data_IF_823713860591
#
_entry.id   IF_823713860591
#
_cell.length_a   1.000
_cell.length_b   1.000
_cell.length_c   1.000
_cell.angle_alpha   90.00
_cell.angle_beta   90.00
_cell.angle_gamma   90.00
#
_symmetry.space_group_name_H-M   'P 1'
#
loop_
_entity.id
_entity.type
_entity.pdbx_description
1 polymer ?
#
# COMPACT_ATOMS: atom_id res chain seq x y z
N UNK A 1 6.46 24.48 -15.92
CA UNK A 1 5.59 23.28 -16.21
C UNK A 1 6.03 22.59 -15.28
N UNK A 2 4.69 21.72 -15.40
CA UNK A 2 5.06 20.80 -14.09
C UNK A 2 5.00 18.95 -14.60
N UNK A 3 5.50 18.03 -13.79
CA UNK A 3 5.46 16.79 -14.62
C UNK A 3 5.39 15.78 -13.65
N UNK A 4 4.40 14.74 -13.80
CA UNK A 4 4.15 14.02 -12.92
C UNK A 4 4.94 12.37 -13.55
N UNK A 5 5.74 11.89 -12.49
CA UNK A 5 6.12 10.75 -12.06
C UNK A 5 6.00 10.08 -10.91
N UNK A 6 5.79 9.08 -10.97
CA UNK A 6 5.37 7.63 -10.34
C UNK A 6 7.01 6.60 -10.76
N UNK A 7 6.95 6.20 -9.52
CA UNK A 7 8.10 5.22 -8.75
C UNK A 7 7.34 4.32 -8.13
N UNK A 8 7.84 3.56 -8.76
CA UNK A 8 6.91 2.14 -7.74
C UNK A 8 8.48 1.26 -7.59
N UNK A 9 8.89 0.46 -6.57
CA UNK A 9 9.44 -0.79 -6.27
C UNK A 9 8.87 -2.09 -6.85
N UNK A 10 10.01 -2.67 -8.01
CA UNK A 10 9.75 -3.79 -8.09
C UNK A 10 10.53 -4.71 -7.91
N UNK A 11 11.45 -4.68 -6.95
CA UNK A 11 12.30 -5.41 -6.18
C UNK A 11 11.70 -6.79 -5.42
N UNK A 12 12.33 -7.65 -4.64
CA UNK A 12 11.75 -9.21 -4.30
C UNK A 12 11.06 -8.83 -2.73
N UNK A 13 11.48 -7.31 -2.16
CA UNK A 13 11.43 -7.67 -1.02
C UNK A 13 10.08 -6.22 -1.19
N UNK A 14 8.86 -7.01 -1.30
CA UNK A 14 7.51 -5.85 -1.67
C UNK A 14 6.60 -6.06 -0.32
N UNK A 15 6.97 -7.17 0.79
CA UNK A 15 6.10 -7.38 1.59
C UNK A 15 7.21 -7.12 3.09
N UNK A 16 8.70 -6.82 2.85
CA UNK A 16 9.07 -5.80 3.77
C UNK A 16 8.60 -4.57 4.38
N UNK A 17 8.59 -4.44 5.58
CA UNK A 17 7.95 -2.72 6.12
C UNK A 17 8.68 -2.03 5.49
N UNK A 18 9.68 -2.10 5.37
CA UNK A 18 10.42 -0.80 4.35
C UNK A 18 10.13 -0.13 3.32
N UNK A 19 9.63 -1.55 2.36
CA UNK A 19 8.84 -1.39 1.29
C UNK A 19 7.42 -1.02 0.87
N UNK A 20 6.70 -1.59 1.86
CA UNK A 20 5.25 -1.59 2.20
C UNK A 20 4.59 -0.73 1.78
N UNK A 21 5.01 0.47 2.06
CA UNK A 21 4.43 2.21 1.42
C UNK A 21 5.77 3.10 0.78
N UNK A 22 6.24 2.65 0.15
CA UNK A 22 7.68 3.06 -0.70
C UNK A 22 7.52 3.55 -1.90
N UNK A 23 6.60 3.03 -2.59
CA UNK A 23 5.56 3.94 -4.07
C UNK A 23 5.73 5.31 -3.83
N UNK A 24 5.56 6.04 -4.55
CA UNK A 24 5.77 7.46 -4.36
C UNK A 24 4.89 8.15 -6.35
N UNK A 25 3.93 9.20 -6.44
CA UNK A 25 4.11 9.93 -7.11
C UNK A 25 4.13 11.11 -6.60
N UNK A 26 5.59 12.01 -7.77
CA UNK A 26 5.68 13.29 -7.52
C UNK A 26 5.43 13.93 -8.33
N UNK A 27 5.00 15.46 -8.45
CA UNK A 27 5.12 16.58 -8.78
C UNK A 27 6.61 17.70 -8.70
N UNK A 28 7.18 16.91 -10.01
CA UNK A 28 8.44 17.63 -10.15
C UNK A 28 8.58 19.11 -11.53
N UNK A 29 9.61 19.93 -11.29
CA UNK A 29 9.71 21.46 -12.50
C UNK A 29 10.36 20.54 -13.84
N UNK A 30 11.07 19.53 -14.03
CA UNK A 30 12.04 19.01 -14.71
C UNK A 30 11.09 17.21 -15.19
N UNK A 31 11.06 17.47 -16.18
CA UNK A 31 10.95 16.02 -16.79
C UNK A 31 11.26 14.64 -16.62
N UNK A 32 10.59 13.72 -16.20
CA UNK A 32 11.63 12.36 -15.70
C UNK A 32 12.42 11.94 -17.24
N UNK A 33 14.17 11.21 -16.85
CA UNK A 33 14.87 11.00 -17.49
C UNK A 33 14.75 9.54 -17.73
N UNK A 34 14.91 8.99 -18.90
CA UNK A 34 14.97 7.61 -19.02
C UNK A 34 16.68 6.71 -18.54
N UNK A 35 16.51 5.80 -18.15
CA UNK A 35 17.48 4.88 -16.95
C UNK A 35 18.60 5.37 -18.10
N UNK A 36 18.43 4.35 -19.37
CA UNK A 36 19.86 4.25 -20.43
C UNK A 36 20.09 5.71 -20.88
N UNK A 37 19.03 5.98 -22.20
CA UNK A 37 19.70 6.75 -22.83
C UNK A 37 19.78 8.75 -22.04
N UNK A 38 19.07 8.71 -21.19
CA UNK A 38 19.06 9.93 -19.99
C UNK A 38 18.09 10.98 -20.92
N UNK A 39 17.55 10.62 -21.79
CA UNK A 39 16.76 11.39 -22.67
C UNK A 39 15.73 11.77 -22.01
N UNK A 40 15.20 13.41 -21.89
CA UNK A 40 13.42 13.30 -21.43
C UNK A 40 12.77 12.85 -22.02
N UNK A 41 11.55 11.88 -20.72
CA UNK A 41 10.41 11.40 -21.51
C UNK A 41 9.21 12.06 -20.06
N UNK A 42 8.29 12.17 -20.98
CA UNK A 42 7.21 13.19 -20.27
C UNK A 42 5.87 12.10 -20.28
N UNK A 43 5.79 11.33 -21.36
CA UNK A 43 5.02 9.93 -21.37
C UNK A 43 5.39 8.87 -21.20
N UNK A 44 5.07 7.60 -20.28
CA UNK A 44 5.36 6.10 -20.58
C UNK A 44 6.68 5.84 -19.32
N UNK A 45 6.81 4.66 -19.49
CA UNK A 45 7.72 3.75 -18.79
C UNK A 45 9.21 4.36 -18.83
N UNK A 46 10.21 5.02 -17.99
CA UNK A 46 11.39 5.56 -18.25
C UNK A 46 12.04 4.71 -17.98
N UNK A 47 12.31 3.45 -17.84
CA UNK A 47 12.82 2.62 -17.31
C UNK A 47 13.24 1.80 -15.31
N UNK A 48 13.55 1.13 -15.30
CA UNK A 48 14.10 0.45 -14.02
C UNK A 48 15.42 0.55 -13.56
N UNK A 49 16.22 0.83 -12.32
CA UNK A 49 17.13 0.83 -11.94
C UNK A 49 17.03 0.59 -10.30
N UNK A 50 17.85 -0.22 -9.85
CA UNK A 50 17.95 -0.53 -8.39
C UNK A 50 16.75 -1.20 -8.05
N UNK A 51 16.03 -1.61 -8.71
CA UNK A 51 14.70 -2.07 -8.39
C UNK A 51 13.38 -0.88 -8.32
N UNK A 52 13.70 0.10 -8.79
CA UNK A 52 12.97 1.17 -8.70
C UNK A 52 12.66 1.43 -10.59
N UNK A 53 11.31 0.95 -10.78
CA UNK A 53 10.38 1.52 -12.20
C UNK A 53 10.15 2.61 -11.85
N UNK A 54 10.46 3.83 -12.62
CA UNK A 54 10.04 5.04 -13.08
C UNK A 54 9.25 5.53 -14.66
N UNK A 55 8.44 5.95 -13.97
CA UNK A 55 7.07 6.09 -15.37
C UNK A 55 6.56 7.73 -15.61
N UNK A 56 6.60 8.26 -16.68
CA UNK A 56 6.13 9.35 -16.26
C UNK A 56 4.71 9.54 -17.28
N UNK A 57 3.79 10.75 -16.92
CA UNK A 57 2.47 10.68 -16.68
C UNK A 57 1.56 12.19 -17.10
N UNK A 58 2.68 12.25 -17.94
CA UNK A 58 2.28 14.14 -18.97
C UNK A 58 2.78 14.92 -18.33
N UNK A 59 2.78 16.29 -18.99
CA UNK A 59 3.31 17.58 -18.72
C UNK A 59 2.07 18.80 -18.53
N UNK A 60 2.01 19.78 -17.67
CA UNK A 60 0.92 20.07 -17.35
C UNK A 60 1.49 21.40 -17.28
N UNK A 61 0.74 22.92 -17.84
CA UNK A 61 0.81 24.00 -17.51
C UNK A 61 1.02 24.33 -16.19
N UNK A 62 0.43 24.60 -15.65
CA UNK A 62 0.38 24.45 -13.68
C UNK A 62 0.12 23.62 -12.92
N UNK A 63 0.79 23.78 -11.43
CA UNK A 63 0.58 22.97 -10.50
C UNK A 63 -0.78 22.50 -10.15
N UNK A 64 -1.82 23.44 -10.68
CA UNK A 64 -3.26 23.03 -10.31
C UNK A 64 -3.79 21.71 -11.83
N UNK A 65 -3.42 22.26 -12.56
CA UNK A 65 -3.51 21.11 -13.45
C UNK A 65 -2.97 19.64 -13.08
N UNK A 66 -1.46 19.56 -12.50
CA UNK A 66 -0.96 18.52 -12.15
C UNK A 66 -1.55 17.75 -10.78
N UNK A 67 -1.88 18.50 -10.23
CA UNK A 67 -2.77 17.82 -8.82
C UNK A 67 -4.36 17.37 -9.31
N UNK A 68 -4.72 18.40 -10.52
CA UNK A 68 -6.13 17.55 -11.06
C UNK A 68 -5.56 16.27 -12.06
N UNK A 69 -4.71 15.95 -12.51
CA UNK A 69 -4.28 15.11 -13.06
C UNK A 69 -4.34 13.77 -12.40
N UNK A 70 -3.11 13.88 -11.08
CA UNK A 70 -3.23 12.55 -10.20
C UNK A 70 -4.53 12.10 -10.00
N UNK A 71 -5.70 12.75 -9.39
CA UNK A 71 -6.68 12.48 -9.22
C UNK A 71 -7.15 11.94 -10.33
N UNK A 72 -7.03 12.03 -11.54
CA UNK A 72 -7.59 11.21 -12.59
C UNK A 72 -7.17 10.01 -13.03
N UNK A 73 -5.57 9.81 -12.17
CA UNK A 73 -4.89 8.89 -13.35
C UNK A 73 -4.97 7.89 -12.08
N UNK A 74 -4.60 8.37 -11.06
CA UNK A 74 -3.94 7.67 -9.17
C UNK A 74 -5.26 6.99 -8.94
N UNK A 75 -6.63 8.14 -8.73
CA UNK A 75 -7.51 8.42 -8.24
C UNK A 75 -7.76 8.65 -6.61
N UNK A 76 -7.32 7.88 -5.47
CA UNK A 76 -7.18 8.50 -4.04
C UNK A 76 -5.51 8.35 -3.78
N UNK A 77 -5.34 9.20 -3.03
CA UNK A 77 -3.64 9.27 -3.21
C UNK A 77 -3.65 10.44 -1.57
N UNK A 78 -2.35 9.84 -1.07
CA UNK A 78 -2.00 10.68 0.67
C UNK A 78 -0.82 11.77 -0.06
N UNK A 79 -0.95 12.92 0.79
CA UNK A 79 0.12 14.08 0.34
C UNK A 79 1.30 13.20 1.21
N UNK A 80 2.18 13.65 0.94
CA UNK A 80 3.22 13.01 1.77
C UNK A 80 4.90 13.88 1.82
N UNK A 81 4.95 14.43 2.83
CA UNK A 81 6.01 15.52 2.64
C UNK A 81 7.49 15.07 2.05
N UNK A 82 7.19 15.95 1.22
CA UNK A 82 8.63 16.09 0.34
C UNK A 82 9.97 16.66 0.90
N UNK A 83 11.00 16.05 0.98
CA UNK A 83 12.09 15.77 1.00
C UNK A 83 12.74 17.19 0.11
N UNK A 84 13.53 17.93 0.68
CA UNK A 84 13.62 19.66 0.25
C UNK A 84 15.04 19.12 -0.37
N UNK A 85 15.32 19.47 -1.90
CA UNK A 85 16.62 19.74 -2.57
C UNK A 85 16.64 19.29 -3.75
N UNK A 86 15.49 18.23 -4.46
CA UNK A 86 15.47 17.30 -5.43
C UNK A 86 14.71 18.30 -7.12
N UNK A 87 14.14 19.44 -7.07
CA UNK A 87 13.22 19.71 -8.04
C UNK A 87 11.99 19.29 -7.99
N UNK A 88 11.42 18.18 -6.88
CA UNK A 88 9.98 17.43 -6.44
C UNK A 88 9.41 18.91 -5.78
N UNK A 89 8.44 18.76 -6.29
CA UNK A 89 7.19 20.54 -5.79
C UNK A 89 6.35 19.72 -4.78
N UNK A 90 6.06 18.17 -5.39
CA UNK A 90 5.11 17.99 -4.44
C UNK A 90 4.92 15.95 -4.43
N UNK A 91 4.90 15.27 -3.30
CA UNK A 91 4.94 14.05 -3.13
C UNK A 91 3.84 13.30 -2.40
N UNK A 92 3.47 12.33 -3.56
CA UNK A 92 2.37 11.69 -2.63
C UNK A 92 2.18 10.08 -2.78
N UNK A 93 1.71 9.47 -1.85
CA UNK A 93 1.73 8.25 -1.67
C UNK A 93 0.02 7.58 -2.27
N UNK A 94 0.43 6.34 -3.16
CA UNK A 94 -0.78 6.16 -3.90
C UNK A 94 -1.54 5.61 -2.54
N UNK A 95 -2.62 5.57 -2.56
CA UNK A 95 -4.50 5.02 -2.00
C UNK A 95 -4.42 5.92 -1.39
N UNK A 96 -5.85 5.51 -0.40
CA UNK A 96 -6.53 6.34 0.83
C UNK A 96 -5.98 6.10 1.57
N UNK A 97 -5.31 4.97 1.96
CA UNK A 97 -4.94 4.87 3.64
C UNK A 97 -3.95 4.18 3.64
N UNK A 98 -2.79 4.61 4.79
CA UNK A 98 -1.53 3.66 5.21
C UNK A 98 -1.36 2.30 5.35
N UNK A 99 -0.85 1.92 4.25
CA UNK A 99 -1.03 0.30 4.74
C UNK A 99 -0.19 -0.20 6.29
N UNK A 100 -0.86 -1.45 6.63
CA UNK A 100 -0.10 -1.73 8.14
C UNK A 100 0.78 -2.90 7.68
N UNK A 101 1.92 -2.67 8.06
CA UNK A 101 2.92 -4.16 7.78
C UNK A 101 2.10 -5.79 8.26
N UNK A 102 2.51 -6.68 7.44
CA UNK A 102 2.24 -8.33 8.26
C UNK A 102 1.93 -8.09 9.90
N UNK A 103 3.48 -7.64 10.46
CA UNK A 103 3.66 -7.84 11.93
C UNK A 103 2.53 -7.37 12.41
N UNK A 104 1.92 -5.89 12.30
CA UNK A 104 1.15 -4.76 12.60
C UNK A 104 -0.45 -5.43 12.62
N UNK A 105 -0.76 -5.60 11.49
CA UNK A 105 -2.02 -6.40 11.43
C UNK A 105 -2.09 -7.19 12.09
N UNK A 106 -0.78 -8.36 12.52
CA UNK A 106 -0.95 -9.47 13.62
C UNK A 106 -1.49 -9.20 14.59
N UNK A 107 -0.74 -8.39 15.36
CA UNK A 107 -1.03 -7.52 16.47
C UNK A 107 -2.43 -6.93 16.94
N UNK A 108 -2.94 -6.31 15.69
CA UNK A 108 -4.17 -5.94 15.68
C UNK A 108 -4.92 -7.01 15.61
N UNK A 109 -4.92 -7.99 14.84
CA UNK A 109 -5.95 -9.31 14.84
C UNK A 109 -6.29 -9.76 16.38
N UNK A 110 -5.26 -10.06 16.90
CA UNK A 110 -4.73 -10.77 18.58
C UNK A 110 -5.24 -9.55 19.60
N UNK A 111 -5.09 -8.16 19.30
CA UNK A 111 -5.88 -7.28 20.31
C UNK A 111 -7.42 -7.30 20.00
N UNK A 112 -7.94 -7.47 18.91
CA UNK A 112 -9.47 -7.56 18.51
C UNK A 112 -10.09 -8.87 18.41
N UNK A 113 -9.26 -10.13 19.08
CA UNK A 113 -9.53 -11.36 18.76
C UNK A 113 -11.60 -11.43 18.97
N UNK A 114 -11.75 -11.90 17.89
CA UNK A 114 -13.61 -12.18 18.06
C UNK A 114 -13.38 -13.59 17.41
N UNK A 115 -12.03 -14.57 17.33
CA UNK A 115 -12.28 -15.84 16.55
C UNK A 115 -12.48 -16.79 17.56
N UNK A 116 -13.63 -17.92 17.69
CA UNK A 116 -13.50 -18.73 18.59
C UNK A 116 -13.25 -20.43 17.08
N UNK A 117 -12.83 -21.43 17.89
CA UNK A 117 -13.36 -23.01 17.27
C UNK A 117 -13.99 -22.85 16.44
N UNK A 118 -15.72 -22.31 16.45
CA UNK A 118 -17.36 -22.08 15.69
C UNK A 118 -17.58 -21.78 14.66
N UNK A 119 -16.46 -20.00 14.50
CA UNK A 119 -16.38 -19.28 13.64
C UNK A 119 -16.45 -19.49 12.38
N UNK A 120 -17.59 -19.26 11.26
CA UNK A 120 -17.77 -19.68 10.22
C UNK A 120 -16.93 -18.95 9.73
N UNK A 121 -16.61 -19.17 8.34
CA UNK A 121 -15.89 -18.38 7.30
C UNK A 121 -16.90 -17.29 6.57
N UNK A 122 -17.70 -17.24 6.48
CA UNK A 122 -18.59 -16.11 6.46
C UNK A 122 -18.82 -14.77 7.26
N UNK A 123 -18.33 -15.55 8.41
CA UNK A 123 -18.02 -14.69 9.77
C UNK A 123 -16.58 -13.95 9.64
N UNK A 124 -15.53 -15.01 9.39
CA UNK A 124 -14.39 -14.04 8.86
C UNK A 124 -14.23 -13.21 8.20
N UNK A 125 -15.25 -13.26 6.98
CA UNK A 125 -14.88 -12.15 5.98
C UNK A 125 -15.90 -11.73 5.98
N UNK A 126 -17.14 -11.30 7.22
CA UNK A 126 -17.41 -10.09 7.59
C UNK A 126 -16.21 -9.30 8.93
N UNK A 127 -16.08 -9.78 9.73
CA UNK A 127 -15.17 -9.52 10.45
C UNK A 127 -13.58 -8.55 10.03
N UNK A 128 -13.67 -9.30 8.90
CA UNK A 128 -12.41 -8.56 8.13
C UNK A 128 -12.67 -7.30 7.58
N UNK A 129 -14.08 -7.69 6.80
CA UNK A 129 -14.71 -5.96 6.51
C UNK A 129 -14.91 -4.91 7.65
N UNK A 130 -15.56 -5.85 8.94
CA UNK A 130 -15.54 -4.62 10.40
C UNK A 130 -14.33 -4.25 10.83
N UNK A 131 -13.34 -4.60 11.00
CA UNK A 131 -11.85 -4.50 11.70
C UNK A 131 -11.03 -3.73 9.94
N UNK A 132 -11.61 -3.52 8.90
CA UNK A 132 -10.87 -2.54 7.75
C UNK A 132 -11.36 -1.28 8.06
N UNK A 133 -12.90 -1.76 8.44
CA UNK A 133 -13.87 -0.27 8.46
C UNK A 133 -13.01 0.30 9.81
N UNK A 134 -12.69 -0.25 11.01
CA UNK A 134 -11.89 0.37 11.56
C UNK A 134 -10.69 0.64 11.90
N UNK A 135 -9.85 0.26 11.17
CA UNK A 135 -8.93 0.89 10.82
C UNK A 135 -8.65 2.01 9.62
N UNK A 136 -9.48 1.70 9.23
CA UNK A 136 -9.85 3.12 8.39
C UNK A 136 -9.67 4.53 8.89
N UNK A 137 -10.76 4.65 9.87
CA UNK A 137 -11.39 5.55 10.76
C UNK A 137 -10.24 5.97 11.19
N UNK A 138 -8.87 5.32 11.07
CA UNK A 138 -7.58 5.81 11.94
C UNK A 138 -6.59 5.92 10.78
N UNK A 139 -7.42 6.21 9.10
CA UNK A 139 -6.39 6.02 8.29
C UNK A 139 -5.33 5.22 7.71
N UNK A 140 -5.95 3.85 8.25
CA UNK A 140 -4.70 2.63 8.17
C UNK A 140 -5.79 1.89 7.22
N UNK A 141 -5.13 1.37 6.31
CA UNK A 141 -5.21 -0.11 6.20
C UNK A 141 -4.92 -1.42 5.80
N UNK A 142 -5.44 -2.88 6.70
CA UNK A 142 -5.09 -4.00 6.88
C UNK A 142 -4.48 -4.67 6.24
N UNK A 143 -3.41 -5.54 6.66
CA UNK A 143 -2.44 -6.06 5.24
C UNK A 143 -3.11 -7.46 4.95
N UNK A 144 -3.58 -7.74 3.39
CA UNK A 144 -4.29 -8.76 3.39
C UNK A 144 -3.78 -10.37 3.88
N UNK A 145 -3.46 -9.90 4.52
CA UNK A 145 -3.06 -11.64 5.52
C UNK A 145 -4.05 -11.86 6.31
N UNK A 146 -4.70 -10.86 6.73
CA UNK A 146 -5.44 -11.16 8.09
C UNK A 146 -6.44 -11.92 7.59
N UNK A 147 -7.40 -12.23 7.05
CA UNK A 147 -8.28 -13.16 6.15
C UNK A 147 -7.80 -15.06 6.42
N UNK A 148 -6.38 -14.79 6.03
CA UNK A 148 -5.33 -15.84 6.51
C UNK A 148 -5.24 -16.56 7.75
N UNK A 149 -4.56 -15.41 8.43
CA UNK A 149 -4.74 -15.71 9.89
C UNK A 149 -5.37 -15.71 10.78
N UNK A 150 -6.38 -15.41 10.37
CA UNK A 150 -7.80 -15.58 11.12
C UNK A 150 -8.57 -16.79 11.16
N UNK A 151 -8.22 -17.82 9.99
CA UNK A 151 -9.06 -19.01 9.14
C UNK A 151 -7.80 -19.75 10.20
N UNK A 152 -6.21 -19.60 10.07
CA UNK A 152 -5.63 -20.52 10.52
C UNK A 152 -5.61 -20.52 12.41
N UNK A 153 -5.91 -19.08 12.76
CA UNK A 153 -6.64 -19.48 14.26
C UNK A 153 -7.47 -19.84 14.54
N UNK A 154 -8.29 -20.00 13.99
CA UNK A 154 -9.85 -20.65 14.36
C UNK A 154 -9.54 -22.45 14.26
N UNK A 155 -8.44 -22.46 13.31
CA UNK A 155 -8.42 -24.01 13.03
C UNK A 155 -7.50 -24.46 13.86
N UNK A 156 -6.27 -24.00 14.47
CA UNK A 156 -5.70 -24.16 15.30
C UNK A 156 -6.89 -24.28 16.88
N UNK A 157 -7.66 -23.60 17.07
CA UNK A 157 -8.42 -23.80 18.32
C UNK A 157 -9.01 -25.05 17.95
N UNK A 158 -9.58 -25.09 17.20
CA UNK A 158 -10.32 -26.60 16.46
C UNK A 158 -9.38 -27.63 16.62
N UNK A 159 -8.62 -27.71 16.40
CA UNK A 159 -7.25 -29.10 16.46
C UNK A 159 -7.20 -28.75 18.27
N UNK A 160 -7.32 -27.94 18.99
CA UNK A 160 -6.69 -27.80 20.49
C UNK A 160 -8.07 -28.33 21.41
N UNK A 161 -9.34 -28.21 20.84
CA UNK A 161 -10.56 -28.89 21.35
C UNK A 161 -10.48 -30.41 21.44
N UNK A 162 -10.20 -30.44 19.64
CA UNK A 162 -10.29 -31.99 19.17
C UNK A 162 -9.18 -32.87 19.98
N UNK A 163 -8.04 -31.94 20.36
CA UNK A 163 -7.13 -32.51 21.59
C UNK A 163 -7.59 -33.05 22.77
N UNK A 164 -8.07 -31.90 23.23
CA UNK A 164 -8.91 -31.82 24.99
C UNK A 164 -9.87 -33.20 24.94
N UNK A 165 -10.58 -33.45 24.19
CA UNK A 165 -11.61 -33.91 23.78
C UNK A 165 -11.03 -35.99 23.64
N UNK A 166 -9.97 -35.68 23.46
CA UNK A 166 -8.99 -36.78 23.39
C UNK A 166 -8.81 -37.69 24.47
N UNK A 167 -8.21 -36.57 25.62
CA UNK A 167 -7.37 -37.24 26.73
C UNK A 167 -8.41 -36.98 27.68
N UNK A 168 -9.62 -36.91 27.67
CA UNK A 168 -10.88 -37.55 28.74
C UNK A 168 -11.49 -38.68 28.87
#
# INVERSE_FOLDING_TARGET
MFYIVENTYVGPNQNEDSYLDCNTIVIQEEPALTNMSREPRTEGWCGTTNDWSVTAHGAYESLSDAQAAIGRIFGEVRFAETERGCGIVETYKPGKFEPLSVETTGIWAVENDDITADTSDERIEELVNEYEAIANGDGQTLHSCLERDMRAHRDNLRDERDNDEADD
#
